data_IF_316895464967
#
_entry.id   IF_316895464967
#
_cell.length_a   1.000
_cell.length_b   1.000
_cell.length_c   1.000
_cell.angle_alpha   90.00
_cell.angle_beta   90.00
_cell.angle_gamma   90.00
#
_symmetry.space_group_name_H-M   'P 1'
#
loop_
_entity.id
_entity.type
_entity.pdbx_description
1 polymer ?
#
# COMPACT_ATOMS: atom_id res chain seq x y z
N UNK A 1 6.27 -0.39 -2.87
CA UNK A 1 7.16 0.49 -2.43
C UNK A 1 7.62 0.12 -0.87
N UNK A 2 9.05 0.57 -1.14
CA UNK A 2 10.07 0.60 -0.04
C UNK A 2 10.29 2.00 0.55
N UNK A 3 10.52 2.35 1.79
CA UNK A 3 10.89 4.06 2.42
C UNK A 3 11.92 3.97 1.98
N UNK A 4 11.95 5.72 1.78
CA UNK A 4 13.46 6.27 1.67
C UNK A 4 14.79 5.85 2.06
N UNK A 5 14.47 5.09 3.54
CA UNK A 5 15.59 4.98 4.56
C UNK A 5 15.54 3.49 4.44
N UNK A 6 15.50 2.84 3.25
CA UNK A 6 15.52 1.70 3.43
C UNK A 6 16.37 0.57 3.59
N UNK A 7 17.62 1.09 3.22
CA UNK A 7 19.29 0.76 3.81
C UNK A 7 19.32 1.09 4.94
N UNK A 8 19.29 1.87 6.19
CA UNK A 8 19.42 1.88 7.18
C UNK A 8 18.66 1.84 8.21
N UNK A 9 17.24 1.37 7.73
CA UNK A 9 16.64 1.11 8.80
C UNK A 9 15.91 -0.33 8.64
N UNK A 10 15.86 -0.93 9.48
CA UNK A 10 15.06 -2.39 9.08
C UNK A 10 13.74 -2.45 9.39
N UNK A 11 12.87 -1.36 9.71
CA UNK A 11 11.67 -1.15 9.92
C UNK A 11 11.28 -0.63 8.39
N UNK A 12 11.34 -1.09 6.79
CA UNK A 12 11.68 -1.09 5.90
C UNK A 12 10.25 -2.13 4.92
N UNK A 13 9.41 -2.38 5.64
CA UNK A 13 8.16 -2.85 4.56
C UNK A 13 8.75 -4.38 4.20
N UNK A 14 10.24 -5.02 4.32
CA UNK A 14 10.85 -5.98 4.15
C UNK A 14 9.73 -7.30 4.97
N UNK A 15 9.58 -7.01 6.02
CA UNK A 15 8.37 -8.21 6.94
C UNK A 15 7.16 -8.21 6.49
N UNK A 16 6.85 -7.53 5.84
CA UNK A 16 5.26 -7.18 5.29
C UNK A 16 5.10 -8.06 4.09
N UNK A 17 6.58 -7.82 2.87
CA UNK A 17 6.42 -8.70 1.89
C UNK A 17 6.57 -10.03 2.20
N UNK A 18 7.59 -10.43 2.94
CA UNK A 18 7.75 -11.52 3.51
C UNK A 18 6.24 -12.30 4.11
N UNK A 19 5.35 -11.74 5.04
CA UNK A 19 4.22 -12.14 5.45
C UNK A 19 3.24 -12.26 4.16
N UNK A 20 3.16 -11.53 3.46
CA UNK A 20 1.64 -11.34 2.31
C UNK A 20 2.75 -12.15 1.31
N UNK A 21 3.70 -12.66 1.03
CA UNK A 21 3.95 -13.06 -0.02
C UNK A 21 3.23 -14.57 -0.51
N UNK A 22 3.03 -15.39 0.85
CA UNK A 22 2.45 -16.84 0.42
C UNK A 22 1.09 -17.04 0.04
N UNK A 23 0.47 -15.75 0.43
CA UNK A 23 -1.02 -15.59 -0.18
C UNK A 23 -1.66 -14.65 -1.01
N UNK A 24 -0.82 -14.39 -1.91
CA UNK A 24 -0.94 -13.44 -3.29
C UNK A 24 -0.41 -14.25 -4.38
N UNK A 25 -0.62 -14.35 -5.76
CA UNK A 25 -0.37 -14.62 -7.33
C UNK A 25 1.33 -14.25 -6.87
N UNK A 26 1.37 -12.42 -6.94
CA UNK A 26 2.48 -12.09 -7.14
C UNK A 26 2.57 -10.35 -6.70
N UNK A 27 3.68 -9.94 -6.42
CA UNK A 27 3.56 -8.72 -6.14
C UNK A 27 4.34 -7.59 -7.17
N UNK A 28 3.72 -6.54 -7.33
CA UNK A 28 4.37 -5.49 -8.22
C UNK A 28 4.98 -4.74 -7.67
N UNK A 29 6.09 -3.73 -8.04
CA UNK A 29 6.29 -2.45 -7.75
C UNK A 29 7.00 -1.87 -8.28
N UNK A 30 5.84 -0.97 -8.80
CA UNK A 30 6.46 -0.20 -10.42
C UNK A 30 6.65 1.26 -9.73
N UNK A 31 7.41 1.34 -8.71
CA UNK A 31 8.02 2.73 -8.51
C UNK A 31 7.05 3.91 -7.91
N UNK A 32 6.28 4.12 -8.17
CA UNK A 32 5.16 5.49 -8.20
C UNK A 32 3.94 4.68 -6.91
N UNK A 33 3.75 5.43 -6.03
CA UNK A 33 2.49 5.22 -5.38
C UNK A 33 0.94 5.45 -5.89
N UNK A 34 1.35 6.45 -6.49
CA UNK A 34 0.45 7.42 -7.35
C UNK A 34 -0.03 6.51 -8.75
N UNK A 35 0.86 6.27 -8.81
CA UNK A 35 0.62 4.93 -10.37
C UNK A 35 -0.03 4.05 -10.04
N UNK A 36 0.71 3.25 -9.02
CA UNK A 36 0.29 1.90 -8.40
C UNK A 36 -1.32 2.09 -7.86
N UNK A 37 -1.51 3.14 -7.34
CA UNK A 37 -3.26 3.40 -6.62
C UNK A 37 -3.93 3.63 -7.50
N UNK A 38 -3.75 4.46 -8.90
CA UNK A 38 -4.45 4.60 -10.39
C UNK A 38 -4.71 3.10 -10.66
N UNK A 39 -4.06 2.39 -10.65
CA UNK A 39 -3.83 1.03 -11.49
C UNK A 39 -4.87 -0.04 -10.37
N UNK A 40 -5.15 0.24 -8.95
CA UNK A 40 -5.84 -0.83 -7.94
C UNK A 40 -7.28 0.11 -8.34
N UNK A 41 -7.19 1.82 -8.53
CA UNK A 41 -8.56 2.37 -8.89
C UNK A 41 -9.01 1.79 -10.15
N UNK A 42 -8.27 1.51 -11.00
CA UNK A 42 -9.01 0.75 -13.16
C UNK A 42 -9.18 -0.45 -12.16
N UNK A 43 -8.62 -1.22 -11.65
CA UNK A 43 -9.19 -2.82 -11.29
C UNK A 43 -7.66 -3.60 -12.21
N UNK A 44 -6.80 -2.85 -12.63
CA UNK A 44 -5.43 -3.64 -12.63
C UNK A 44 -4.37 -4.48 -12.14
N UNK A 45 -4.54 -3.47 -10.71
CA UNK A 45 -3.63 -4.61 -9.97
C UNK A 45 -4.94 -4.66 -8.56
N UNK A 46 -5.27 -5.63 -7.51
CA UNK A 46 -6.17 -6.44 -6.78
C UNK A 46 -5.70 -5.33 -5.54
N UNK A 47 -5.07 -5.05 -5.07
CA UNK A 47 -4.66 -4.44 -3.95
C UNK A 47 -3.06 -3.35 -3.58
N UNK A 48 -2.90 -3.21 -2.43
CA UNK A 48 -1.90 -2.32 -2.55
C UNK A 48 -1.67 -2.09 -0.80
N UNK A 49 -0.45 -2.06 -0.35
CA UNK A 49 0.10 -1.28 1.00
C UNK A 49 1.93 -0.68 0.55
N UNK A 50 2.06 0.44 1.13
CA UNK A 50 3.31 0.82 1.12
C UNK A 50 3.41 1.67 2.32
N UNK A 51 4.64 1.65 3.44
CA UNK A 51 4.75 2.49 4.39
C UNK A 51 5.95 3.30 3.93
N UNK A 52 5.68 4.45 5.07
CA UNK A 52 6.13 5.90 4.79
C UNK A 52 6.32 6.11 3.64
N UNK A 53 5.19 7.32 3.55
CA UNK A 53 4.47 8.12 2.27
C UNK A 53 4.52 9.49 2.77
N UNK A 54 4.64 10.27 2.27
CA UNK A 54 4.63 11.59 2.45
C UNK A 54 3.18 12.26 1.65
N UNK A 55 2.60 12.87 2.61
CA UNK A 55 0.86 13.06 1.84
C UNK A 55 0.99 13.92 0.10
N UNK A 56 1.74 14.20 -0.19
CA UNK A 56 1.20 14.29 -1.53
C UNK A 56 1.96 13.57 -2.49
N UNK A 57 2.41 12.39 -1.94
CA UNK A 57 2.42 11.72 -2.38
C UNK A 57 1.25 10.26 -3.05
N UNK A 58 0.05 10.55 -2.37
CA UNK A 58 -0.90 9.83 -2.30
C UNK A 58 -2.43 10.48 -2.22
N UNK A 59 -2.57 11.81 -2.24
CA UNK A 59 -3.32 12.63 -1.87
C UNK A 59 -4.58 12.39 -2.89
N UNK A 60 -4.08 12.73 -4.11
CA UNK A 60 -4.82 12.78 -5.56
C UNK A 60 -5.15 11.18 -5.59
N UNK A 61 -4.44 10.52 -5.28
CA UNK A 61 -4.47 9.25 -6.02
C UNK A 61 -5.65 8.16 -4.94
N UNK A 62 -5.52 8.53 -3.62
CA UNK A 62 -6.47 7.81 -2.50
C UNK A 62 -7.84 8.52 -2.62
N UNK A 63 -8.17 10.22 -3.27
CA UNK A 63 -9.36 10.09 -3.71
C UNK A 63 -9.75 9.48 -4.79
N UNK A 64 -8.47 9.14 -6.08
CA UNK A 64 -9.52 8.60 -7.10
C UNK A 64 -9.89 6.73 -6.65
N UNK A 65 -8.95 6.69 -5.39
CA UNK A 65 -9.43 5.21 -5.32
C UNK A 65 -10.64 5.11 -4.54
N UNK A 66 -11.27 5.63 -3.42
CA UNK A 66 -12.17 6.36 -3.16
C UNK A 66 -13.51 6.49 -3.93
N UNK A 67 -13.42 7.00 -4.67
CA UNK A 67 -14.25 7.20 -6.48
C UNK A 67 -14.86 6.33 -6.74
N UNK A 68 -13.90 5.06 -7.45
CA UNK A 68 -13.87 4.41 -7.88
C UNK A 68 -14.30 3.26 -6.81
N UNK A 69 -15.04 2.96 -5.49
CA UNK A 69 -15.00 2.26 -4.74
C UNK A 69 -14.78 1.34 -3.73
N UNK A 70 -13.36 1.94 -3.74
CA UNK A 70 -12.59 1.31 -2.94
C UNK A 70 -12.07 2.15 -1.66
N UNK A 71 -11.20 1.65 -0.95
CA UNK A 71 -11.03 1.37 0.37
C UNK A 71 -9.66 2.10 0.73
N UNK A 72 -9.26 2.92 1.44
CA UNK A 72 -7.80 3.32 1.79
C UNK A 72 -7.69 3.50 3.27
N UNK A 73 -6.79 2.77 3.93
CA UNK A 73 -6.68 2.76 5.32
C UNK A 73 -5.51 3.03 5.99
N UNK A 74 -4.87 3.62 6.94
CA UNK A 74 -3.68 3.81 7.62
C UNK A 74 -3.63 2.61 8.54
N UNK A 75 -2.32 2.35 8.83
CA UNK A 75 -2.32 1.09 9.71
C UNK A 75 -1.51 1.34 10.24
N UNK A 76 -0.42 2.83 10.29
CA UNK A 76 0.77 2.96 11.07
C UNK A 76 1.06 4.67 11.47
N UNK A 77 0.71 5.46 12.93
CA UNK A 77 0.74 6.64 12.95
C UNK A 77 2.49 7.02 12.91
N UNK A 78 3.03 5.72 13.30
CA UNK A 78 5.03 6.52 13.56
C UNK A 78 5.49 6.42 12.41
N UNK A 79 4.97 5.94 11.20
CA UNK A 79 6.02 6.23 9.98
C UNK A 79 5.13 6.82 8.83
N UNK A 80 5.29 7.91 8.41
CA UNK A 80 4.46 8.73 7.56
C UNK A 80 3.48 8.39 6.93
N UNK A 81 3.18 8.15 5.79
CA UNK A 81 1.66 7.61 5.24
C UNK A 81 2.08 6.19 5.27
N UNK A 82 1.36 5.25 6.37
CA UNK A 82 1.48 3.75 5.93
C UNK A 82 0.08 3.35 5.63
N UNK A 83 -0.42 3.35 4.56
CA UNK A 83 -1.27 2.49 4.17
C UNK A 83 -2.04 1.42 3.52
N UNK A 84 -3.07 0.80 3.42
CA UNK A 84 -3.47 -0.43 2.50
C UNK A 84 -4.72 0.55 1.88
N UNK A 85 -4.81 -0.06 0.29
CA UNK A 85 -6.00 0.18 -0.55
C UNK A 85 -6.28 -1.32 -1.17
N UNK A 86 -7.92 -0.76 -1.45
CA UNK A 86 -7.93 -1.52 -2.47
C UNK A 86 -10.11 -2.07 -2.14
N UNK A 87 -10.34 -3.02 -2.51
CA UNK A 87 -11.39 -3.33 -2.23
C UNK A 87 -11.70 -3.72 -0.26
N UNK A 88 -12.73 -3.42 0.16
CA UNK A 88 -12.64 -3.49 1.71
C UNK A 88 -12.36 -4.97 2.22
N UNK A 89 -12.63 -5.99 1.61
CA UNK A 89 -12.54 -7.18 1.97
C UNK A 89 -10.71 -7.67 1.86
N UNK A 90 -10.16 -7.08 0.60
CA UNK A 90 -9.04 -7.08 0.71
C UNK A 90 -8.05 -6.13 1.11
N UNK A 91 -8.33 -4.92 1.78
CA UNK A 91 -7.74 -4.24 2.55
C UNK A 91 -7.79 -4.85 3.76
N UNK A 92 -8.97 -5.40 4.74
CA UNK A 92 -9.30 -6.37 5.56
C UNK A 92 -8.10 -7.18 5.42
N UNK A 93 -7.97 -7.97 4.67
CA UNK A 93 -7.07 -8.92 4.87
C UNK A 93 -5.69 -8.21 4.92
N UNK A 94 -5.52 -7.94 3.81
CA UNK A 94 -4.23 -6.83 3.86
C UNK A 94 -3.62 -6.41 5.33
N UNK A 95 -4.51 -5.75 6.13
CA UNK A 95 -3.92 -5.44 7.52
C UNK A 95 -3.92 -6.20 8.50
N UNK A 96 -3.88 -7.62 8.09
CA UNK A 96 -3.78 -8.79 9.23
C UNK A 96 -2.40 -8.92 8.77
N UNK A 97 -1.49 -8.56 8.21
CA UNK A 97 -0.16 -9.36 7.90
C UNK A 97 0.99 -8.03 7.91
N UNK A 98 0.46 -6.74 7.60
CA UNK A 98 0.74 -5.35 8.08
C UNK A 98 1.34 -4.76 9.40
N UNK A 99 2.76 -4.85 9.44
CA UNK A 99 2.95 -3.56 10.84
C UNK A 99 3.74 -2.37 10.04
#
# INVERSE_FOLDING_TARGET
>A
GFPYDKDVNPDNNSDNVARIIPYVRDVRRLGSAAYDLSCVAAGLLDGYWELDLHEWDVCAANLIVREAGGVVADFRPDRGVSQAAGNETLVREILKYVI
#
